data_IF_537796992725
#
_entry.id   IF_537796992725
#
_cell.length_a   1.000
_cell.length_b   1.000
_cell.length_c   1.000
_cell.angle_alpha   90.00
_cell.angle_beta   90.00
_cell.angle_gamma   90.00
#
_symmetry.space_group_name_H-M   'P 1'
#
loop_
_entity.id
_entity.type
_entity.pdbx_description
1 polymer ?
#
# COMPACT_ATOMS: atom_id res chain seq x y z
N UNK A 1 12.80 -5.05 14.42
CA UNK A 1 13.33 -5.67 16.21
C UNK A 1 12.64 -4.46 17.10
N UNK A 2 11.85 -3.52 16.47
CA UNK A 2 10.59 -2.96 17.69
C UNK A 2 11.94 -2.39 18.78
N UNK A 3 13.04 -1.46 18.43
CA UNK A 3 13.25 -0.87 19.29
C UNK A 3 14.24 -1.37 20.89
N UNK A 4 13.96 -2.46 20.50
CA UNK A 4 14.88 -3.53 21.79
C UNK A 4 16.63 -3.72 20.96
N UNK A 5 16.99 -3.50 20.24
CA UNK A 5 18.38 -3.65 19.85
C UNK A 5 18.60 -2.36 18.65
N UNK A 6 19.70 -1.75 18.92
CA UNK A 6 20.40 -0.91 17.40
C UNK A 6 20.00 -1.31 16.08
N UNK A 7 19.34 -0.96 15.54
CA UNK A 7 18.67 -1.07 13.91
C UNK A 7 19.93 -1.14 13.22
N UNK A 8 20.73 -1.72 12.89
CA UNK A 8 21.65 -0.82 11.85
C UNK A 8 21.08 -0.77 10.53
N UNK A 9 21.49 0.12 10.07
CA UNK A 9 21.17 0.65 8.54
C UNK A 9 21.92 -0.31 7.77
N UNK A 10 21.10 -0.68 7.23
CA UNK A 10 21.79 -1.95 5.94
C UNK A 10 22.29 -1.55 5.00
N UNK A 11 23.17 -1.91 4.27
CA UNK A 11 23.69 -1.78 3.04
C UNK A 11 22.72 -1.89 2.05
N UNK A 12 22.28 -2.90 2.15
CA UNK A 12 20.55 -3.14 1.06
C UNK A 12 20.00 -2.07 0.75
N UNK A 13 19.53 -0.99 1.71
CA UNK A 13 18.81 0.08 1.44
C UNK A 13 18.99 1.60 1.43
N UNK A 14 20.81 1.40 2.06
CA UNK A 14 21.31 2.63 2.58
C UNK A 14 21.40 3.83 1.39
N UNK A 15 21.61 2.96 0.15
CA UNK A 15 21.64 3.43 -1.50
C UNK A 15 20.33 3.97 -1.89
N UNK A 16 19.19 3.59 -1.63
CA UNK A 16 17.92 4.00 -1.66
C UNK A 16 17.79 5.52 -2.24
N UNK A 17 16.96 6.06 -2.92
CA UNK A 17 16.43 7.71 -3.25
C UNK A 17 16.07 7.74 -2.39
N UNK A 18 16.54 9.02 -1.68
CA UNK A 18 15.98 10.07 -0.43
C UNK A 18 14.91 9.90 0.22
N UNK A 19 13.87 10.11 -0.14
CA UNK A 19 12.35 9.84 -0.47
C UNK A 19 12.01 8.44 0.30
N UNK A 20 12.87 7.49 -0.29
CA UNK A 20 12.09 6.27 0.14
C UNK A 20 12.65 5.61 1.27
N UNK A 21 14.24 5.84 1.49
CA UNK A 21 14.56 6.02 2.89
C UNK A 21 14.11 7.21 4.05
N UNK A 22 13.52 7.52 3.78
CA UNK A 22 12.55 8.38 4.70
C UNK A 22 11.74 7.97 4.93
N UNK A 23 10.87 7.19 4.06
CA UNK A 23 9.41 6.66 4.14
C UNK A 23 9.90 4.98 5.31
N UNK A 24 10.80 4.00 5.05
CA UNK A 24 11.01 2.90 5.83
C UNK A 24 12.08 3.50 6.81
N UNK A 25 12.04 4.82 7.41
CA UNK A 25 12.80 5.11 8.65
C UNK A 25 11.87 5.51 9.37
N UNK A 26 10.77 6.09 8.74
CA UNK A 26 9.25 6.97 9.67
C UNK A 26 8.08 5.70 9.72
N UNK A 27 8.45 4.35 8.83
CA UNK A 27 7.89 3.25 9.19
C UNK A 27 7.89 2.44 10.50
N UNK A 28 9.56 2.25 10.93
CA UNK A 28 10.43 1.74 11.96
C UNK A 28 9.85 2.56 12.85
N UNK A 29 9.99 3.72 12.49
CA UNK A 29 9.85 4.80 13.84
C UNK A 29 8.12 4.82 14.65
N UNK A 30 7.00 4.70 13.35
CA UNK A 30 5.76 3.95 13.58
C UNK A 30 5.92 3.10 14.46
N UNK A 31 6.61 2.02 14.21
CA UNK A 31 6.24 0.54 15.26
C UNK A 31 6.31 0.62 17.28
N UNK A 32 7.46 1.87 17.35
CA UNK A 32 7.71 2.26 18.33
C UNK A 32 6.99 2.93 18.82
N UNK A 33 6.36 3.82 17.88
CA UNK A 33 4.64 4.74 18.14
C UNK A 33 3.47 3.95 19.00
N UNK A 34 2.88 2.99 17.94
CA UNK A 34 1.86 2.40 18.24
C UNK A 34 2.41 0.77 17.81
N UNK A 35 1.72 0.33 19.03
CA UNK A 35 1.75 -1.36 18.59
C UNK A 35 0.74 -2.26 19.41
N UNK A 36 0.00 -3.30 18.11
CA UNK A 36 -1.33 -3.67 18.53
C UNK A 36 -0.90 -5.21 18.51
N UNK A 37 -0.65 -5.59 19.76
CA UNK A 37 -0.64 -7.02 19.86
C UNK A 37 -1.39 -8.03 19.05
N UNK A 38 -0.84 -9.11 18.63
CA UNK A 38 -1.55 -9.97 17.43
C UNK A 38 -2.44 -9.33 16.44
N UNK A 39 -2.12 -8.14 15.65
CA UNK A 39 -3.02 -7.53 14.51
C UNK A 39 -2.23 -6.72 13.65
N UNK A 40 -1.10 -7.64 13.15
CA UNK A 40 0.24 -7.25 12.16
C UNK A 40 -0.64 -6.60 11.20
N UNK A 41 -1.56 -6.89 10.49
CA UNK A 41 -2.26 -6.21 9.63
C UNK A 41 -2.99 -4.62 9.99
N UNK A 42 -3.24 -4.11 10.91
CA UNK A 42 -3.53 -2.65 11.50
C UNK A 42 -2.26 -2.29 11.60
N UNK A 43 -0.96 -2.78 12.29
CA UNK A 43 0.44 -2.34 12.56
C UNK A 43 1.00 -1.85 11.48
N UNK A 44 1.14 -2.91 10.06
CA UNK A 44 1.81 -2.52 9.21
C UNK A 44 1.11 -1.64 8.34
N UNK A 45 -0.24 -1.53 8.55
CA UNK A 45 -1.15 -0.39 7.48
C UNK A 45 -0.55 1.12 8.64
N UNK A 46 -0.85 0.98 9.40
CA UNK A 46 -0.34 2.54 10.19
C UNK A 46 1.17 2.31 10.12
N UNK A 47 1.78 2.09 10.02
CA UNK A 47 3.62 2.24 9.97
C UNK A 47 3.87 2.93 8.53
N UNK A 48 3.24 1.62 7.42
CA UNK A 48 2.97 2.48 5.98
C UNK A 48 2.36 3.95 5.44
N UNK A 49 1.29 3.79 6.93
CA UNK A 49 0.58 5.32 6.36
C UNK A 49 1.47 6.42 6.75
N UNK A 50 2.07 6.14 8.21
CA UNK A 50 3.29 7.04 8.87
C UNK A 50 4.27 7.31 7.96
N UNK A 51 5.08 6.13 7.44
CA UNK A 51 6.01 6.28 6.13
C UNK A 51 6.14 6.79 5.55
N UNK A 52 4.76 6.92 4.45
CA UNK A 52 4.27 7.68 3.52
C UNK A 52 4.14 9.22 3.96
N UNK A 53 3.41 9.49 5.08
CA UNK A 53 2.96 10.79 5.48
C UNK A 53 4.30 11.66 5.69
N UNK A 54 4.77 10.84 6.59
CA UNK A 54 6.36 10.99 7.12
C UNK A 54 7.35 12.15 5.87
N UNK A 55 7.61 10.93 4.99
CA UNK A 55 7.94 11.00 3.99
C UNK A 55 7.57 12.38 2.74
N UNK A 56 6.64 12.50 2.51
CA UNK A 56 5.98 14.00 2.10
C UNK A 56 6.18 14.77 2.97
N UNK A 57 5.97 14.91 4.05
CA UNK A 57 5.96 16.15 5.07
C UNK A 57 7.51 16.71 5.10
N UNK A 58 8.28 15.73 5.21
CA UNK A 58 9.89 15.92 5.66
C UNK A 58 10.03 16.42 4.27
N UNK A 59 10.01 15.94 3.04
CA UNK A 59 10.81 16.31 1.68
C UNK A 59 10.12 17.53 1.27
N UNK A 60 8.59 18.41 2.10
CA UNK A 60 7.71 18.97 1.42
C UNK A 60 9.04 20.27 2.41
N UNK A 61 9.52 20.11 3.73
CA UNK A 61 10.10 21.18 4.62
C UNK A 61 11.18 21.46 4.56
N UNK A 62 12.20 20.32 3.65
CA UNK A 62 13.50 20.68 2.90
C UNK A 62 13.68 21.73 1.86
N UNK A 63 12.60 21.47 1.17
CA UNK A 63 12.24 22.43 0.07
C UNK A 63 12.81 21.56 -1.51
N UNK A 64 13.06 20.16 -1.44
CA UNK A 64 13.82 19.27 -2.12
C UNK A 64 12.37 19.33 -3.21
N UNK A 65 11.87 19.85 -3.96
CA UNK A 65 10.93 19.35 -4.93
C UNK A 65 11.35 18.24 -6.47
N UNK A 66 12.37 18.69 -6.43
CA UNK A 66 12.64 17.44 -6.86
C UNK A 66 12.86 15.80 -6.90
N UNK A 67 13.02 15.54 -5.54
CA UNK A 67 13.24 14.52 -4.56
C UNK A 67 11.85 14.37 -4.13
N UNK A 68 11.12 15.27 -4.29
CA UNK A 68 9.18 14.71 -3.78
C UNK A 68 9.14 14.79 -5.38
N UNK A 69 8.97 14.88 -6.19
CA UNK A 69 8.47 14.43 -7.41
C UNK A 69 8.50 13.29 -7.91
N UNK A 70 10.45 13.15 -7.84
CA UNK A 70 10.76 11.34 -8.04
C UNK A 70 9.97 10.60 -7.36
N UNK A 71 9.79 11.02 -5.83
CA UNK A 71 9.34 10.10 -4.98
C UNK A 71 7.64 10.17 -4.89
N UNK A 72 6.79 11.03 -5.81
CA UNK A 72 5.96 11.22 -5.84
C UNK A 72 5.06 10.23 -7.04
N UNK A 73 6.39 10.08 -7.99
CA UNK A 73 6.20 9.15 -8.66
C UNK A 73 6.42 7.72 -9.15
N UNK A 74 7.48 7.18 -8.37
CA UNK A 74 7.78 6.13 -7.97
C UNK A 74 6.70 5.47 -6.80
N UNK A 75 5.90 6.45 -5.95
CA UNK A 75 4.91 6.21 -5.25
C UNK A 75 3.61 5.96 -5.85
N UNK A 76 3.62 6.40 -7.04
CA UNK A 76 1.92 6.07 -7.99
C UNK A 76 2.74 4.41 -8.96
N UNK A 77 3.52 4.36 -9.14
CA UNK A 77 3.64 3.19 -10.05
C UNK A 77 4.12 2.29 -8.88
N UNK A 78 3.63 2.32 -7.56
CA UNK A 78 4.40 1.49 -6.99
C UNK A 78 1.92 0.59 -6.25
N UNK A 79 1.79 2.46 -6.43
CA UNK A 79 -0.06 2.37 -6.46
C UNK A 79 -0.61 1.22 -7.46
N UNK A 80 -0.19 1.54 -8.46
CA UNK A 80 -0.70 0.90 -10.04
C UNK A 80 -0.30 -0.44 -10.09
N UNK A 81 1.02 -0.81 -9.36
CA UNK A 81 1.12 -2.51 -9.24
C UNK A 81 0.16 -2.84 -7.98
N UNK A 82 0.51 -2.38 -6.89
CA UNK A 82 -0.30 -2.92 -6.08
C UNK A 82 -2.02 -3.34 -6.39
N UNK A 83 -2.50 -2.36 -7.12
CA UNK A 83 -3.81 -2.21 -7.66
C UNK A 83 -4.15 -3.04 -9.04
N UNK A 84 -3.27 -3.43 -9.78
CA UNK A 84 -3.68 -4.77 -10.64
C UNK A 84 -2.96 -5.64 -10.18
N UNK A 85 -2.29 -6.22 -8.88
CA UNK A 85 -2.06 -7.30 -8.49
C UNK A 85 -3.01 -7.91 -7.51
N UNK A 86 -3.91 -7.10 -6.22
CA UNK A 86 -4.77 -7.21 -5.91
C UNK A 86 -6.18 -7.35 -6.36
N UNK A 87 -6.82 -6.32 -7.80
CA UNK A 87 -7.52 -6.99 -8.00
C UNK A 87 -7.71 -8.52 -9.35
N UNK A 88 -6.33 -8.63 -9.51
CA UNK A 88 -6.07 -9.92 -10.06
C UNK A 88 -6.18 -10.99 -8.54
N UNK A 89 -5.56 -10.79 -8.00
CA UNK A 89 -5.58 -11.67 -6.69
C UNK A 89 -7.42 -12.38 -5.96
N UNK A 90 -8.11 -11.18 -6.26
CA UNK A 90 -9.88 -10.79 -5.84
C UNK A 90 -10.48 -11.73 -7.27
N UNK A 91 -9.97 -11.60 -8.48
CA UNK A 91 -10.40 -12.44 -9.89
C UNK A 91 -10.21 -14.07 -9.08
N UNK A 92 -8.75 -14.10 -9.23
CA UNK A 92 -8.52 -15.47 -8.85
C UNK A 92 -9.36 -16.26 -7.72
N UNK A 93 -9.50 -15.49 -6.61
CA UNK A 93 -10.48 -15.90 -5.33
C UNK A 93 -12.18 -16.72 -5.72
N UNK A 94 -12.31 -15.16 -6.07
CA UNK A 94 -13.92 -15.59 -6.92
C UNK A 94 -13.66 -16.94 -7.80
N UNK A 95 -12.88 -17.13 -9.02
CA UNK A 95 -12.67 -18.42 -9.88
C UNK A 95 -12.71 -19.69 -8.50
N UNK A 96 -11.57 -19.59 -7.51
CA UNK A 96 -11.47 -20.80 -6.65
C UNK A 96 -13.20 -20.90 -5.81
N UNK A 97 -13.68 -19.72 -5.90
CA UNK A 97 -14.68 -19.95 -4.66
C UNK A 97 -16.21 -20.42 -6.15
N UNK A 98 -15.54 -20.41 -7.27
CA UNK A 98 -17.24 -20.93 -8.33
C UNK A 98 -17.44 -22.16 -8.12
N UNK A 99 -18.28 -22.46 -9.01
CA UNK A 99 -18.84 -24.17 -9.16
C UNK A 99 -18.32 -25.02 -10.36
N UNK A 100 -17.36 -23.77 -10.91
CA UNK A 100 -16.46 -24.46 -12.27
C UNK A 100 -15.54 -26.00 -11.87
N UNK A 101 -15.75 -26.84 -12.60
CA UNK A 101 -14.81 -28.30 -12.15
C UNK A 101 -12.98 -27.48 -12.00
N UNK A 102 -12.43 -28.58 -11.66
CA UNK A 102 -10.92 -28.18 -11.77
C UNK A 102 -10.45 -28.15 -13.03
N UNK A 103 -10.77 -28.47 -14.13
CA UNK A 103 -10.20 -28.34 -15.53
C UNK A 103 -10.55 -26.58 -15.92
N UNK A 104 -11.63 -26.68 -15.95
CA UNK A 104 -12.26 -25.29 -15.92
C UNK A 104 -11.48 -24.20 -14.90
N UNK A 105 -11.02 -24.20 -13.53
CA UNK A 105 -10.89 -23.63 -12.63
C UNK A 105 -9.27 -23.25 -13.28
N UNK A 106 -8.52 -24.40 -13.71
CA UNK A 106 -7.43 -24.21 -14.04
C UNK A 106 -6.81 -23.33 -15.45
N UNK A 107 -7.66 -23.58 -16.55
CA UNK A 107 -7.80 -22.91 -17.52
C UNK A 107 -8.01 -21.30 -17.45
N UNK A 108 -9.22 -21.15 -16.33
CA UNK A 108 -9.33 -19.63 -16.70
C UNK A 108 -7.99 -18.78 -14.88
N UNK A 109 -7.58 -19.33 -14.65
CA UNK A 109 -6.49 -19.05 -13.76
C UNK A 109 -5.20 -18.44 -14.68
N UNK A 110 -4.83 -19.64 -15.40
CA UNK A 110 -3.86 -19.25 -16.31
C UNK A 110 -4.29 -17.90 -17.42
N UNK A 111 -5.57 -17.74 -17.75
CA UNK A 111 -6.13 -16.73 -18.67
C UNK A 111 -5.71 -15.32 -17.98
N UNK A 112 -6.26 -15.29 -16.35
CA UNK A 112 -6.01 -14.14 -15.54
C UNK A 112 -4.26 -14.35 -15.46
N UNK A 113 -3.62 -14.45 -15.06
CA UNK A 113 -2.03 -14.87 -15.16
C UNK A 113 -1.53 -14.18 -16.48
N UNK A 114 -1.97 -14.66 -17.46
CA UNK A 114 -1.94 -14.28 -18.72
C UNK A 114 -2.00 -12.62 -18.68
N UNK A 115 -3.70 -12.39 -18.45
CA UNK A 115 -3.91 -10.84 -18.83
C UNK A 115 -3.33 -9.77 -17.56
N UNK A 116 -2.69 -10.45 -16.77
CA UNK A 116 -1.62 -9.96 -15.74
C UNK A 116 -0.50 -9.11 -16.17
N UNK A 117 0.07 -10.28 -17.56
CA UNK A 117 1.19 -9.25 -17.58
C UNK A 117 0.64 -8.44 -18.96
N UNK A 118 -0.15 -8.55 -19.37
CA UNK A 118 -0.68 -7.68 -20.73
C UNK A 118 -0.52 -6.35 -20.18
N UNK A 119 -1.46 -6.61 -18.69
CA UNK A 119 -1.44 -5.07 -18.59
C UNK A 119 -0.51 -4.58 -17.34
N UNK A 120 0.38 -5.45 -17.04
CA UNK A 120 1.79 -5.26 -16.01
C UNK A 120 2.34 -4.35 -17.72
N UNK A 121 2.24 -4.53 -18.80
CA UNK A 121 2.81 -4.31 -19.98
C UNK A 121 2.29 -2.82 -20.56
N UNK A 122 1.36 -2.54 -20.51
CA UNK A 122 0.67 -1.36 -20.46
C UNK A 122 0.63 -0.43 -19.33
N UNK A 123 0.91 -0.94 -18.49
CA UNK A 123 1.03 0.20 -17.01
C UNK A 123 3.05 0.39 -17.31
N UNK A 124 3.83 -0.50 -17.61
CA UNK A 124 5.14 -0.16 -18.13
C UNK A 124 5.08 1.06 -19.25
N UNK A 125 4.26 1.06 -19.96
CA UNK A 125 4.47 2.10 -21.36
C UNK A 125 3.62 3.21 -20.70
N UNK A 126 2.67 3.21 -20.01
CA UNK A 126 2.20 4.38 -19.21
C UNK A 126 2.82 5.29 -18.03
N UNK A 127 3.71 4.47 -17.66
CA UNK A 127 5.09 4.56 -16.77
C UNK A 127 6.56 5.14 -17.75
N UNK A 128 6.48 4.96 -18.67
CA UNK A 128 7.28 5.87 -19.95
C UNK A 128 9.01 4.63 -19.85
N UNK A 129 7.91 3.10 -19.66
CA UNK A 129 9.06 2.45 -20.48
C UNK A 129 9.81 2.14 -18.74
N UNK A 130 9.45 2.40 -17.28
CA UNK A 130 10.11 2.02 -16.60
C UNK A 130 9.27 0.17 -16.06
N UNK A 131 11.02 -0.16 -16.02
CA UNK A 131 11.46 -1.69 -16.20
C UNK A 131 11.46 -2.23 -14.31
N UNK A 132 10.64 -1.37 -13.01
CA UNK A 132 11.53 -1.31 -11.96
C UNK A 132 10.64 -3.10 -11.37
N UNK A 133 9.18 -3.45 -11.71
CA UNK A 133 8.51 -4.43 -11.91
C UNK A 133 9.21 -5.53 -12.35
N UNK A 134 9.76 -5.54 -13.63
CA UNK A 134 9.65 -6.46 -14.55
C UNK A 134 10.13 -7.56 -14.10
N UNK A 135 11.29 -7.65 -12.84
CA UNK A 135 11.97 -9.03 -12.75
C UNK A 135 10.63 -9.67 -11.99
N UNK A 136 9.80 -9.13 -10.84
CA UNK A 136 8.82 -9.64 -10.72
C UNK A 136 7.79 -10.60 -11.46
N UNK A 137 7.71 -9.80 -12.91
CA UNK A 137 6.55 -10.61 -13.32
C UNK A 137 7.96 -11.66 -14.29
N UNK A 138 8.44 -11.83 -14.74
CA UNK A 138 9.85 -12.69 -15.03
C UNK A 138 9.39 -14.00 -14.34
N UNK A 139 9.62 -13.77 -13.00
CA UNK A 139 9.28 -14.98 -12.30
C UNK A 139 7.89 -15.83 -12.31
N UNK A 140 7.80 -17.10 -11.83
CA UNK A 140 6.11 -17.64 -12.08
C UNK A 140 5.92 -17.15 -11.14
N UNK A 141 4.48 -16.62 -11.77
CA UNK A 141 2.79 -15.87 -10.94
C UNK A 141 2.49 -17.29 -10.87
N UNK A 142 2.14 -17.19 -8.88
CA UNK A 142 1.66 -18.03 -8.62
C UNK A 142 0.77 -17.05 -7.60
N UNK A 143 -0.24 -17.80 -6.75
CA UNK A 143 -1.03 -17.66 -5.71
C UNK A 143 -0.58 -17.00 -4.36
N UNK A 144 0.76 -17.89 -3.76
CA UNK A 144 1.44 -17.50 -2.65
C UNK A 144 2.41 -16.38 -2.93
N UNK A 145 2.67 -15.94 -4.49
CA UNK A 145 3.10 -14.29 -4.80
C UNK A 145 2.39 -13.20 -5.00
N UNK A 146 1.35 -13.62 -5.17
CA UNK A 146 -0.13 -12.80 -5.07
C UNK A 146 -0.74 -12.40 -3.49
N UNK A 147 -0.86 -13.30 -3.37
CA UNK A 147 -1.26 -13.49 -1.78
C UNK A 147 -0.23 -12.70 -1.16
N UNK A 148 1.47 -12.69 -1.28
CA UNK A 148 2.09 -11.80 -0.18
C UNK A 148 1.73 -10.67 -0.33
N UNK A 149 1.63 -10.23 -1.31
CA UNK A 149 1.38 -8.52 -2.09
C UNK A 149 0.85 -7.92 -0.81
N UNK A 150 -1.13 -8.92 -1.05
CA UNK A 150 -2.46 -7.51 -0.95
C UNK A 150 -2.29 -7.65 0.68
N UNK A 151 -1.79 -8.64 1.34
CA UNK A 151 -1.85 -8.94 2.95
C UNK A 151 -2.12 -7.58 3.87
N UNK A 152 -1.19 -6.30 3.62
CA UNK A 152 -0.89 -5.39 4.36
C UNK A 152 -1.32 -4.57 4.09
N UNK A 153 -1.25 -4.15 3.00
CA UNK A 153 -1.89 -2.58 2.28
C UNK A 153 -3.46 -2.34 1.90
N UNK A 154 -4.50 -3.38 2.33
CA UNK A 154 -5.50 -2.75 2.69
C UNK A 154 -6.34 -2.07 3.37
N UNK A 155 -5.66 -1.49 4.73
CA UNK A 155 -5.73 -0.82 5.56
C UNK A 155 -5.33 0.66 5.49
N UNK A 156 -4.19 0.73 4.81
CA UNK A 156 -3.41 1.80 4.69
C UNK A 156 -3.99 2.73 3.97
N UNK A 157 -5.24 2.62 3.15
CA UNK A 157 -6.28 3.95 2.60
C UNK A 157 -7.03 4.44 4.24
N UNK A 158 -7.11 3.40 4.76
CA UNK A 158 -8.32 4.02 5.98
C UNK A 158 -7.37 4.89 7.19
N UNK A 159 -6.00 4.71 7.38
CA UNK A 159 -5.44 5.43 8.15
C UNK A 159 -4.37 7.08 7.41
N UNK A 160 -4.73 6.64 5.86
CA UNK A 160 -4.30 7.96 5.08
C UNK A 160 -5.31 9.11 5.58
N UNK A 161 -6.90 8.30 5.21
CA UNK A 161 -8.29 9.28 5.15
C UNK A 161 -8.49 9.51 7.31
N UNK A 162 -8.05 8.83 7.82
CA UNK A 162 -8.04 9.27 9.54
C UNK A 162 -6.96 10.54 9.77
N UNK A 163 -5.49 10.57 8.90
CA UNK A 163 -5.45 11.88 8.62
C UNK A 163 -5.40 12.86 8.25
N UNK A 164 -6.01 12.84 7.31
CA UNK A 164 -7.27 14.00 6.32
C UNK A 164 -7.78 14.39 7.55
N UNK A 165 -8.58 13.64 8.08
CA UNK A 165 -9.99 13.84 8.62
C UNK A 165 -9.26 14.59 10.51
N UNK A 166 -8.39 14.05 10.62
CA UNK A 166 -7.99 14.69 12.03
C UNK A 166 -6.88 16.21 11.40
N UNK A 167 -6.72 16.82 10.26
CA UNK A 167 -6.52 18.46 10.08
C UNK A 167 -5.27 18.59 9.71
N UNK A 168 -4.74 16.77 8.83
CA UNK A 168 -3.28 16.53 8.89
C UNK A 168 -2.41 17.04 9.89
N UNK A 169 -2.72 16.66 11.36
CA UNK A 169 -2.03 16.76 12.74
C UNK A 169 -1.66 15.70 12.92
N UNK A 170 0.10 15.31 12.71
CA UNK A 170 0.02 14.08 13.71
C UNK A 170 -0.31 13.71 15.07
N UNK A 171 0.16 14.77 15.85
CA UNK A 171 -0.63 14.34 17.58
C UNK A 171 -2.59 13.93 17.29
N UNK A 172 -2.87 14.50 16.54
CA UNK A 172 -4.27 14.38 16.79
C UNK A 172 -4.64 12.93 15.87
N UNK A 173 -3.35 12.64 15.22
CA UNK A 173 -4.21 11.19 13.42
C UNK A 173 -3.32 10.02 14.84
N UNK A 174 -2.13 10.37 16.07
CA UNK A 174 -1.69 8.94 16.30
C UNK A 174 -2.74 8.86 17.82
N UNK A 175 -3.61 10.38 18.45
CA UNK A 175 -4.46 9.65 19.20
C UNK A 175 -5.55 9.13 18.96
N UNK A 176 -6.43 9.70 17.76
CA UNK A 176 -7.04 9.24 16.41
C UNK A 176 -6.62 7.14 16.54
N UNK A 177 -5.53 7.15 16.00
CA UNK A 177 -5.06 6.06 15.65
C UNK A 177 -5.00 4.78 16.94
N UNK A 178 -4.44 5.31 17.97
CA UNK A 178 -4.90 4.79 19.45
C UNK A 178 -6.10 4.35 19.79
N UNK A 179 -7.04 5.14 19.78
CA UNK A 179 -8.36 5.03 19.78
C UNK A 179 -8.84 3.59 19.69
N UNK A 180 -8.47 4.21 18.20
CA UNK A 180 -9.14 2.63 16.92
C UNK A 180 -8.45 1.55 17.18
N UNK A 181 -6.92 1.27 17.98
CA UNK A 181 -6.14 0.18 18.11
C UNK A 181 -6.78 -0.50 19.52
N UNK A 182 -7.35 0.01 20.15
CA UNK A 182 -7.95 -0.22 21.90
C UNK A 182 -9.37 -0.69 21.71
N UNK A 183 -9.65 -0.63 20.24
CA UNK A 183 -11.36 -1.79 19.83
C UNK A 183 -10.86 -2.72 19.85
N UNK A 184 -11.99 -3.97 20.29
CA UNK A 184 -12.23 -4.95 20.26
C UNK A 184 -11.57 -5.58 18.38
N UNK A 185 -10.91 -6.51 17.94
CA UNK A 185 -10.85 -6.60 16.43
C UNK A 185 -12.01 -6.90 15.77
N UNK A 186 -13.23 -7.04 16.02
CA UNK A 186 -14.22 -6.98 14.87
C UNK A 186 -14.49 -4.96 14.46
N UNK A 187 -14.92 -4.80 16.05
CA UNK A 187 -15.05 -3.56 15.74
C UNK A 187 -13.97 -2.13 15.14
N UNK A 188 -12.81 -2.14 15.24
CA UNK A 188 -11.24 -2.38 14.62
C UNK A 188 -11.49 -2.13 12.79
N UNK A 189 -12.04 -3.27 13.08
CA UNK A 189 -11.76 -3.75 11.55
C UNK A 189 -12.57 -2.80 10.89
N UNK A 190 -14.41 -3.12 11.06
CA UNK A 190 -15.53 -2.14 10.52
C UNK A 190 -15.50 -0.54 10.72
N UNK A 191 -14.46 -0.54 11.75
CA UNK A 191 -14.16 1.13 12.08
C UNK A 191 -12.97 1.90 11.03
N UNK A 192 -12.05 0.36 10.35
CA UNK A 192 -10.85 1.23 9.07
C UNK A 192 -11.73 0.70 7.94
N UNK A 193 -12.73 -0.49 7.73
CA UNK A 193 -13.06 -0.17 6.34
C UNK A 193 -14.08 0.89 6.18
N UNK A 194 -15.06 1.23 7.06
CA UNK A 194 -15.94 2.91 7.11
C UNK A 194 -14.80 3.83 6.66
N UNK A 195 -13.64 4.24 7.69
CA UNK A 195 -12.80 5.09 6.67
C UNK A 195 -12.07 5.28 5.09
N UNK A 196 -11.98 4.05 4.88
CA UNK A 196 -11.23 3.46 3.15
C UNK A 196 -12.60 4.05 2.93
N UNK A 197 -13.93 3.77 2.98
CA UNK A 197 -15.08 3.90 2.09
C UNK A 197 -15.42 5.42 1.54
N UNK A 198 -15.49 5.89 2.62
CA UNK A 198 -14.86 7.47 2.56
C UNK A 198 -14.01 8.40 1.50
N UNK A 199 -12.28 7.72 1.94
CA UNK A 199 -11.76 8.18 0.91
C UNK A 199 -11.95 8.17 0.11
N UNK A 200 -12.38 6.81 -0.50
CA UNK A 200 -13.04 6.16 -1.97
C UNK A 200 -14.15 7.08 -2.80
N UNK A 201 -14.94 7.55 -2.28
CA UNK A 201 -16.16 8.18 -2.37
C UNK A 201 -15.55 10.19 -2.63
N UNK A 202 -14.14 10.32 -1.63
CA UNK A 202 -14.01 11.71 -2.11
C UNK A 202 -13.24 11.88 -3.68
N UNK A 203 -12.59 10.81 -3.75
CA UNK A 203 -11.38 10.48 -4.92
C UNK A 203 -12.32 10.52 -5.82
N UNK A 204 -13.06 9.79 -6.09
CA UNK A 204 -14.24 9.60 -7.72
C UNK A 204 -14.74 10.92 -7.64
N UNK A 205 -15.06 11.72 -6.57
CA UNK A 205 -15.68 13.36 -6.72
C UNK A 205 -15.06 14.19 -7.29
N UNK A 206 -13.52 14.35 -6.93
CA UNK A 206 -12.65 15.18 -7.35
C UNK A 206 -12.33 14.77 -8.94
N UNK A 207 -12.01 13.56 -9.01
CA UNK A 207 -12.70 13.20 -10.68
C UNK A 207 -12.91 13.47 -11.72
N UNK A 208 -14.08 13.80 -11.28
CA UNK A 208 -15.82 13.82 -11.99
C UNK A 208 -15.94 15.37 -12.45
N UNK A 209 -14.91 16.25 -12.08
CA UNK A 209 -15.18 18.23 -12.48
C UNK A 209 -13.61 18.70 -13.43
N UNK A 210 -13.19 17.71 -14.20
CA UNK A 210 -12.36 18.14 -15.50
C UNK A 210 -12.51 18.12 -16.93
N UNK A 211 -13.65 17.85 -17.06
CA UNK A 211 -14.24 17.92 -18.32
C UNK A 211 -15.18 18.41 -18.24
N UNK A 212 -15.07 19.98 -19.21
CA UNK A 212 -15.50 20.74 -19.87
C UNK A 212 -14.97 21.53 -20.29
#
# INVERSE_FOLDING_TARGET
TLGWFDDPLLNTFIHWPTGRLAELMFHELAHQRLYIADDTAFNEAFATAVGRLGAECWLAQRGAAREREEYETDYRRREDFLRLTTATREQLVAVYASTRDAAEKRAEKWRILAELRDRHDQLKRDWGGYGGYDHWFEQDLNNAKLAGISTYHRLVPAFLALYEREGRDFPAFYRAAEVIGQLPPPEREARLRALSSVSASIAANRGGTGRE
#
